data_IF_259734742153
#
_entry.id   IF_259734742153
#
_cell.length_a   1.000
_cell.length_b   1.000
_cell.length_c   1.000
_cell.angle_alpha   90.00
_cell.angle_beta   90.00
_cell.angle_gamma   90.00
#
_symmetry.space_group_name_H-M   'P 1'
#
loop_
_entity.id
_entity.type
_entity.pdbx_description
1 polymer ?
#
# COMPACT_ATOMS: atom_id res chain seq x y z
N UNK A 1 -31.38 -46.33 47.51
CA UNK A 1 -30.71 -44.78 47.62
C UNK A 1 -30.01 -44.39 46.76
N UNK A 2 -29.68 -44.28 45.25
CA UNK A 2 -28.74 -44.03 44.42
C UNK A 2 -29.18 -43.64 42.78
N UNK A 3 -29.92 -42.28 43.08
CA UNK A 3 -30.42 -41.09 41.88
C UNK A 3 -30.07 -39.84 41.79
N UNK A 4 -29.14 -39.28 42.98
CA UNK A 4 -29.54 -37.66 43.07
C UNK A 4 -28.50 -37.46 42.64
N UNK A 5 -27.38 -38.26 42.18
CA UNK A 5 -25.91 -37.69 41.79
C UNK A 5 -26.01 -37.34 40.47
N UNK A 6 -26.32 -38.65 39.44
CA UNK A 6 -25.93 -38.28 38.27
C UNK A 6 -26.96 -36.63 37.53
N UNK A 7 -27.74 -36.01 37.98
CA UNK A 7 -28.62 -35.19 37.79
C UNK A 7 -28.02 -33.75 37.87
N UNK A 8 -27.10 -33.41 38.53
CA UNK A 8 -26.36 -32.60 39.34
C UNK A 8 -24.77 -32.72 38.47
N UNK A 9 -23.90 -33.53 37.76
CA UNK A 9 -23.01 -33.77 37.11
C UNK A 9 -23.95 -33.34 35.57
N UNK A 10 -24.85 -33.56 35.35
CA UNK A 10 -25.52 -33.17 33.61
C UNK A 10 -25.73 -31.74 33.56
N UNK A 11 -26.09 -30.70 35.13
CA UNK A 11 -26.03 -29.03 34.78
C UNK A 11 -25.55 -28.61 34.97
N UNK A 12 -23.80 -29.10 35.81
CA UNK A 12 -22.50 -28.97 35.67
C UNK A 12 -21.68 -28.34 34.41
N UNK A 13 -22.17 -29.59 33.88
CA UNK A 13 -21.85 -29.69 32.08
C UNK A 13 -21.94 -28.91 31.28
N UNK A 14 -23.55 -28.71 31.29
CA UNK A 14 -24.10 -27.64 30.75
C UNK A 14 -23.77 -25.88 30.84
N UNK A 15 -23.52 -25.45 31.92
CA UNK A 15 -23.21 -24.39 32.65
C UNK A 15 -21.65 -23.97 31.89
N UNK A 16 -20.68 -25.35 32.24
CA UNK A 16 -19.53 -25.23 32.11
C UNK A 16 -19.52 -25.12 30.20
N UNK A 17 -19.97 -25.96 29.71
CA UNK A 17 -19.88 -25.14 28.36
C UNK A 17 -19.97 -24.14 27.81
N UNK A 18 -21.77 -23.76 28.25
CA UNK A 18 -21.83 -22.25 28.11
C UNK A 18 -21.24 -21.31 28.36
N UNK A 19 -20.33 -21.02 29.22
CA UNK A 19 -19.25 -20.55 30.03
C UNK A 19 -18.21 -20.50 28.64
N UNK A 20 -17.95 -21.67 28.41
CA UNK A 20 -17.39 -21.68 27.32
C UNK A 20 -17.42 -21.12 25.85
N UNK A 21 -18.08 -21.62 25.43
CA UNK A 21 -19.02 -20.63 24.12
C UNK A 21 -18.99 -19.31 24.01
N UNK A 22 -19.03 -18.49 25.41
CA UNK A 22 -19.39 -17.46 26.04
C UNK A 22 -17.89 -16.88 25.78
N UNK A 23 -16.73 -17.57 26.59
CA UNK A 23 -15.54 -16.82 26.06
C UNK A 23 -14.86 -17.02 24.50
N UNK A 24 -15.34 -18.25 24.24
CA UNK A 24 -14.39 -18.00 23.02
C UNK A 24 -15.30 -17.14 21.77
N UNK A 25 -16.94 -17.07 21.66
CA UNK A 25 -17.11 -15.79 20.97
C UNK A 25 -16.98 -14.22 21.53
N UNK A 26 -16.36 -13.99 22.72
CA UNK A 26 -16.18 -12.86 23.05
C UNK A 26 -14.55 -12.85 22.78
N UNK A 27 -13.94 -13.74 22.66
CA UNK A 27 -12.68 -13.64 22.16
C UNK A 27 -11.93 -13.63 20.88
N UNK A 28 -13.21 -14.35 19.96
CA UNK A 28 -13.12 -13.98 18.65
C UNK A 28 -13.75 -12.91 18.11
N UNK A 29 -14.87 -12.16 18.44
CA UNK A 29 -14.99 -10.79 18.69
C UNK A 29 -14.14 -9.66 19.02
N UNK A 30 -13.26 -9.81 19.89
CA UNK A 30 -12.40 -8.62 20.19
C UNK A 30 -11.34 -8.75 19.54
N UNK A 31 -11.08 -10.39 18.77
CA UNK A 31 -9.75 -10.10 17.55
C UNK A 31 -10.05 -9.66 16.35
N UNK A 32 -11.28 -9.95 16.12
CA UNK A 32 -11.68 -9.41 14.50
C UNK A 32 -11.66 -7.47 14.91
N UNK A 33 -12.07 -7.08 16.26
CA UNK A 33 -12.39 -6.14 16.35
C UNK A 33 -10.66 -4.83 16.17
N UNK A 34 -9.89 -5.85 16.45
CA UNK A 34 -8.54 -5.44 16.58
C UNK A 34 -7.55 -5.40 15.39
N UNK A 35 -8.25 -6.61 14.34
CA UNK A 35 -7.50 -6.90 12.78
C UNK A 35 -8.24 -5.70 12.19
N UNK A 36 -8.89 -4.49 12.56
CA UNK A 36 -9.89 -3.38 12.02
C UNK A 36 -10.23 -3.99 10.39
N UNK A 37 -10.93 -3.25 10.19
CA UNK A 37 -11.83 -3.51 9.14
C UNK A 37 -11.53 -4.14 7.66
N UNK A 38 -12.18 -5.01 6.81
CA UNK A 38 -11.66 -5.29 5.36
C UNK A 38 -11.21 -4.62 4.74
N UNK A 39 -12.41 -3.60 5.01
CA UNK A 39 -12.23 -2.03 3.73
C UNK A 39 -11.18 -1.53 3.99
N UNK A 40 -10.73 -0.95 4.90
CA UNK A 40 -9.83 -0.55 5.72
C UNK A 40 -8.17 -1.10 5.24
N UNK A 41 -7.86 -2.62 5.09
CA UNK A 41 -7.06 -2.96 5.05
C UNK A 41 -6.98 -3.22 3.07
N UNK A 42 -8.38 -2.93 2.52
CA UNK A 42 -8.22 -2.96 1.46
C UNK A 42 -7.48 -1.79 0.51
N UNK A 43 -7.90 -0.54 1.37
CA UNK A 43 -7.73 1.15 0.55
C UNK A 43 -5.80 1.04 1.05
N UNK A 44 -5.63 0.70 2.15
CA UNK A 44 -4.10 0.41 2.58
C UNK A 44 -3.48 -0.22 1.59
N UNK A 45 -3.87 -1.33 0.84
CA UNK A 45 -2.84 -2.03 -0.19
C UNK A 45 -3.36 -1.08 -1.24
N UNK A 46 -4.38 -0.49 -1.70
CA UNK A 46 -4.33 0.24 -3.03
C UNK A 46 -3.71 1.43 -2.68
N UNK A 47 -3.78 2.16 -1.93
CA UNK A 47 -2.91 3.46 -1.71
C UNK A 47 -1.33 3.10 -1.29
N UNK A 48 -0.99 1.84 -1.37
CA UNK A 48 0.51 0.99 -0.98
C UNK A 48 1.27 0.76 -2.77
N UNK A 49 -0.03 0.43 -3.55
CA UNK A 49 0.28 -0.09 -4.60
C UNK A 49 0.46 1.23 -5.56
N UNK A 50 -0.45 2.33 -5.27
CA UNK A 50 -0.89 3.82 -6.18
C UNK A 50 1.00 4.58 -5.89
N UNK A 51 1.39 4.34 -4.94
CA UNK A 51 2.50 4.71 -4.52
C UNK A 51 4.04 4.14 -5.07
N UNK A 52 3.58 3.02 -5.14
CA UNK A 52 4.58 1.99 -5.81
C UNK A 52 4.88 2.15 -7.38
N UNK A 53 3.43 2.30 -7.95
CA UNK A 53 3.04 3.21 -9.37
C UNK A 53 4.36 4.48 -9.82
N UNK A 54 3.41 5.17 -8.78
CA UNK A 54 4.11 6.73 -8.74
C UNK A 54 5.66 6.43 -8.75
N UNK A 55 6.33 5.68 -7.79
CA UNK A 55 7.77 5.53 -8.12
C UNK A 55 8.05 5.16 -9.47
N UNK A 56 7.40 3.80 -10.03
CA UNK A 56 7.92 3.03 -10.95
C UNK A 56 7.68 4.62 -11.71
N UNK A 57 6.69 5.12 -11.97
CA UNK A 57 6.19 6.26 -13.23
C UNK A 57 7.71 7.16 -12.91
N UNK A 58 7.99 8.28 -12.04
CA UNK A 58 9.14 8.33 -11.32
C UNK A 58 10.52 8.14 -11.67
N UNK A 59 11.13 7.14 -11.86
CA UNK A 59 11.72 6.44 -12.20
C UNK A 59 12.27 6.17 -14.13
N UNK A 60 10.55 5.82 -14.36
CA UNK A 60 10.92 6.31 -15.88
C UNK A 60 11.40 7.31 -16.20
N UNK A 61 10.14 8.69 -15.73
CA UNK A 61 10.90 9.93 -15.95
C UNK A 61 12.37 10.36 -15.90
N UNK A 62 12.48 9.68 -14.48
CA UNK A 62 14.44 9.98 -14.85
C UNK A 62 15.33 9.14 -15.41
N UNK A 63 15.34 8.26 -16.22
CA UNK A 63 16.19 7.37 -16.82
C UNK A 63 15.76 8.64 -18.39
N UNK A 64 14.53 8.63 -18.81
CA UNK A 64 14.14 9.32 -19.93
C UNK A 64 14.62 10.66 -19.50
N UNK A 65 15.03 11.27 -19.01
CA UNK A 65 15.30 12.80 -18.47
C UNK A 65 17.04 12.49 -18.82
N UNK A 66 17.53 11.28 -18.55
CA UNK A 66 18.86 11.41 -18.74
C UNK A 66 19.37 10.57 -20.15
N UNK A 67 18.57 10.21 -20.88
CA UNK A 67 18.83 10.06 -22.13
C UNK A 67 18.11 10.69 -23.59
N UNK A 68 17.12 11.73 -23.37
CA UNK A 68 17.08 12.72 -23.78
C UNK A 68 17.30 14.07 -23.35
N UNK A 69 17.76 14.51 -22.46
CA UNK A 69 17.86 15.81 -21.51
C UNK A 69 16.47 16.62 -21.48
N UNK A 70 15.57 16.20 -21.36
CA UNK A 70 14.47 16.98 -21.40
C UNK A 70 13.18 16.14 -20.59
N UNK A 71 12.37 16.51 -19.82
CA UNK A 71 11.23 16.05 -19.61
C UNK A 71 10.16 15.56 -20.71
N UNK A 72 9.35 13.95 -20.08
CA UNK A 72 8.64 13.78 -21.71
C UNK A 72 7.74 14.49 -21.30
N UNK A 73 6.85 14.81 -22.59
CA UNK A 73 5.41 15.60 -22.68
C UNK A 73 4.33 15.22 -22.23
N UNK A 74 4.03 13.58 -22.08
CA UNK A 74 3.16 13.36 -21.58
C UNK A 74 3.70 11.83 -20.65
N UNK A 75 3.00 11.45 -19.89
CA UNK A 75 3.49 9.62 -19.95
C UNK A 75 3.27 8.68 -20.57
N UNK A 76 2.68 8.78 -21.67
CA UNK A 76 2.51 7.47 -23.10
C UNK A 76 3.60 7.69 -23.31
N UNK A 77 4.65 8.46 -23.37
CA UNK A 77 5.70 8.14 -24.17
C UNK A 77 6.95 7.27 -23.34
N UNK A 78 6.36 7.26 -21.75
CA UNK A 78 7.29 6.46 -21.24
C UNK A 78 6.74 4.60 -21.73
N UNK A 79 5.66 4.45 -21.39
CA UNK A 79 4.54 3.88 -22.00
C UNK A 79 5.84 2.81 -23.40
N UNK A 80 5.73 3.51 -24.60
CA UNK A 80 6.39 3.13 -25.54
C UNK A 80 8.15 2.71 -25.35
N UNK A 81 8.53 3.62 -24.71
CA UNK A 81 9.61 3.41 -24.55
C UNK A 81 10.48 2.36 -23.66
N UNK A 82 9.59 1.81 -22.52
CA UNK A 82 9.64 0.82 -21.47
C UNK A 82 8.69 -0.42 -21.60
N UNK A 83 9.24 -1.90 -21.34
CA UNK A 83 8.53 -2.78 -21.44
C UNK A 83 7.28 -2.98 -20.88
N UNK A 84 6.38 -3.51 -21.38
CA UNK A 84 4.69 -3.33 -20.85
C UNK A 84 4.25 -3.94 -19.26
N UNK A 85 5.38 -3.03 -18.57
CA UNK A 85 5.05 -3.09 -16.88
C UNK A 85 4.67 -1.49 -16.13
N UNK A 86 4.97 -0.64 -16.98
CA UNK A 86 4.55 0.37 -16.38
C UNK A 86 3.18 0.80 -16.25
N UNK A 87 2.48 0.77 -15.01
CA UNK A 87 0.92 1.15 -15.18
C UNK A 87 1.14 2.76 -14.69
N UNK A 88 0.34 3.15 -15.86
CA UNK A 88 0.22 4.87 -16.18
C UNK A 88 -1.41 4.89 -15.21
N UNK A 89 -1.86 4.08 -14.56
CA UNK A 89 -3.18 4.38 -14.44
C UNK A 89 -3.66 3.42 -13.14
N UNK A 90 -4.78 4.71 -12.40
CA UNK A 90 -4.79 4.02 -11.00
C UNK A 90 -5.62 2.58 -11.20
N UNK A 91 -5.29 1.66 -10.21
CA UNK A 91 -5.65 -0.10 -9.89
C UNK A 91 -7.39 0.60 -9.63
N UNK A 92 -7.77 1.24 -9.17
CA UNK A 92 -8.87 0.98 -8.88
C UNK A 92 -10.13 2.12 -9.86
N UNK A 93 -9.55 3.02 -10.21
CA UNK A 93 -10.69 4.15 -10.67
C UNK A 93 -10.32 3.47 -12.48
N UNK A 94 -9.21 3.44 -12.81
CA UNK A 94 -8.67 3.20 -14.16
C UNK A 94 -8.08 4.35 -14.69
N UNK A 95 -8.44 5.68 -14.02
CA UNK A 95 -7.94 7.02 -14.36
C UNK A 95 -6.50 7.16 -14.97
N UNK A 96 -5.72 7.58 -15.57
CA UNK A 96 -4.66 7.97 -15.69
C UNK A 96 -4.18 8.83 -14.56
N UNK A 97 -3.00 8.69 -14.08
CA UNK A 97 -2.24 9.73 -12.80
C UNK A 97 -2.02 10.76 -13.12
N UNK A 98 -2.25 12.31 -13.16
CA UNK A 98 -2.02 13.23 -13.62
C UNK A 98 -0.60 13.67 -13.52
N UNK A 99 0.04 14.40 -14.39
CA UNK A 99 1.46 14.46 -14.68
C UNK A 99 1.69 15.96 -14.65
N UNK A 100 2.45 16.72 -14.50
CA UNK A 100 2.67 17.96 -15.28
C UNK A 100 3.93 18.45 -14.92
N UNK A 101 4.83 18.83 -15.92
CA UNK A 101 6.14 19.72 -15.98
C UNK A 101 6.07 20.89 -15.49
N UNK A 102 6.82 21.35 -14.48
CA UNK A 102 7.04 22.95 -13.59
C UNK A 102 8.02 23.30 -14.26
N UNK A 103 9.45 22.97 -14.22
CA UNK A 103 10.55 23.28 -15.06
C UNK A 103 11.13 22.67 -15.86
N UNK A 104 12.28 22.80 -16.13
CA UNK A 104 13.11 22.12 -17.11
C UNK A 104 13.35 20.76 -16.56
N UNK A 105 13.74 20.91 -14.98
CA UNK A 105 14.18 19.72 -14.39
C UNK A 105 13.34 18.64 -13.39
N UNK A 106 11.76 20.06 -12.93
CA UNK A 106 10.86 19.36 -12.39
C UNK A 106 9.74 19.34 -12.74
N UNK A 107 8.46 18.54 -11.73
CA UNK A 107 7.17 18.10 -12.24
C UNK A 107 6.41 17.43 -11.49
N UNK A 108 5.91 17.29 -11.22
CA UNK A 108 4.25 17.33 -10.52
C UNK A 108 3.69 15.74 -10.69
N UNK A 109 3.44 14.87 -10.00
CA UNK A 109 2.71 13.56 -10.19
C UNK A 109 1.22 13.28 -9.09
N UNK A 110 0.53 13.38 -9.38
CA UNK A 110 -1.03 13.37 -8.80
C UNK A 110 -1.29 12.22 -8.41
N UNK A 111 -2.30 11.38 -7.40
CA UNK A 111 -2.85 10.62 -7.52
C UNK A 111 -4.10 10.92 -6.08
N UNK A 112 -5.64 10.37 -6.20
CA UNK A 112 -6.58 10.64 -5.10
C UNK A 112 -5.95 9.10 -4.36
N UNK A 113 -6.02 9.44 -2.96
CA UNK A 113 -5.61 8.44 -1.68
C UNK A 113 -6.73 8.18 -0.95
N UNK A 114 -7.03 7.25 -0.63
CA UNK A 114 -8.11 6.64 0.14
C UNK A 114 -8.22 7.35 1.86
N UNK A 115 -6.72 6.83 2.13
CA UNK A 115 -6.52 6.88 3.52
C UNK A 115 -5.17 7.71 3.61
N UNK A 116 -5.14 8.27 4.76
CA UNK A 116 -3.43 9.64 5.37
C UNK A 116 -2.35 8.13 5.36
N UNK A 117 -1.22 8.44 5.19
CA UNK A 117 -0.26 7.50 4.93
C UNK A 117 1.34 8.62 5.38
N UNK A 118 1.57 7.97 7.06
CA UNK A 118 3.11 8.40 7.17
C UNK A 118 4.28 7.70 7.11
N UNK A 119 4.83 7.47 5.96
CA UNK A 119 5.75 7.18 6.13
C UNK A 119 7.25 7.37 6.33
N UNK A 120 8.34 5.96 7.07
CA UNK A 120 9.21 7.05 7.65
C UNK A 120 10.83 6.76 6.94
N UNK A 121 11.70 7.30 7.46
CA UNK A 121 12.84 7.53 6.32
C UNK A 121 12.83 7.62 5.38
N UNK A 122 13.63 6.93 4.20
CA UNK A 122 13.64 7.02 2.84
C UNK A 122 12.34 7.44 2.14
N UNK A 123 11.36 6.82 2.70
CA UNK A 123 10.15 6.78 2.43
C UNK A 123 8.82 7.60 2.48
N UNK A 124 9.72 8.87 3.71
CA UNK A 124 9.09 9.82 3.94
C UNK A 124 8.75 10.54 3.28
N UNK A 125 9.24 10.95 2.06
CA UNK A 125 8.96 12.00 0.67
C UNK A 125 7.57 11.22 0.03
N UNK A 126 7.25 9.93 -0.29
CA UNK A 126 5.95 9.48 -0.16
C UNK A 126 4.67 9.60 0.67
N UNK A 127 4.77 10.17 1.79
CA UNK A 127 3.61 10.50 2.94
C UNK A 127 2.49 11.00 1.91
N UNK A 128 1.25 11.14 2.23
CA UNK A 128 0.35 11.58 1.62
C UNK A 128 -0.79 11.42 2.66
N UNK A 129 -1.69 12.92 2.16
CA UNK A 129 -3.44 12.75 3.11
C UNK A 129 -4.25 11.89 2.35
N UNK A 130 -5.34 11.87 3.01
CA UNK A 130 -6.87 11.10 2.00
C UNK A 130 -6.99 12.23 1.25
N UNK A 131 -7.70 11.67 -0.14
CA UNK A 131 -7.67 12.44 -1.11
C UNK A 131 -6.87 12.82 -2.29
N UNK A 132 -6.71 13.91 -3.11
CA UNK A 132 -5.84 14.37 -3.89
C UNK A 132 -5.13 14.66 -3.39
N UNK A 133 -3.64 14.41 -3.79
CA UNK A 133 -2.54 14.75 -3.65
C UNK A 133 -1.46 13.93 -4.47
N UNK A 134 -0.44 15.51 -4.46
CA UNK A 134 0.25 15.65 -5.68
C UNK A 134 1.71 16.09 -4.83
N UNK A 135 3.13 14.99 -5.75
CA UNK A 135 4.03 14.82 -5.48
C UNK A 135 4.90 15.35 -6.24
N UNK A 136 6.04 17.03 -5.74
CA UNK A 136 6.64 17.80 -6.60
C UNK A 136 7.99 16.71 -6.68
N UNK A 137 8.39 16.19 -7.84
CA UNK A 137 9.75 15.85 -8.00
C UNK A 137 10.74 16.74 -8.51
N UNK A 138 11.68 16.98 -8.39
CA UNK A 138 13.45 16.96 -8.80
C UNK A 138 13.98 16.03 -9.62
N UNK A 139 14.51 16.28 -10.63
CA UNK A 139 14.86 14.62 -11.21
C UNK A 139 15.73 14.06 -11.09
N UNK A 140 16.67 15.13 -10.37
CA UNK A 140 18.18 14.68 -9.60
C UNK A 140 17.53 14.15 -7.87
N UNK A 141 16.10 14.48 -7.13
CA UNK A 141 15.65 13.86 -5.96
C UNK A 141 15.23 12.35 -6.16
N UNK A 142 15.24 11.72 -7.66
CA UNK A 142 14.44 10.35 -7.25
C UNK A 142 15.50 9.68 -6.63
N UNK A 143 15.27 9.22 -5.30
CA UNK A 143 16.11 8.23 -4.74
C UNK A 143 16.06 7.02 -5.47
N UNK A 144 17.44 7.15 -5.53
CA UNK A 144 17.86 5.55 -6.37
C UNK A 144 18.17 4.62 -5.25
N UNK A 145 17.04 3.87 -5.43
CA UNK A 145 17.19 2.18 -4.82
C UNK A 145 18.05 1.42 -5.47
N UNK A 146 18.95 1.67 -5.11
CA UNK A 146 20.43 0.77 -5.55
C UNK A 146 19.88 -0.71 -5.86
N UNK A 147 19.21 -0.63 -7.00
CA UNK A 147 19.11 -2.04 -7.69
C UNK A 147 21.02 -2.82 -7.69
N UNK A 148 21.60 -2.10 -6.71
CA UNK A 148 22.82 -3.63 -6.84
C UNK A 148 22.75 -4.31 -5.36
N UNK A 149 21.87 -5.38 -5.90
CA UNK A 149 22.08 -6.63 -4.89
C UNK A 149 23.64 -6.78 -5.04
N UNK A 150 24.13 -7.08 -3.81
CA UNK A 150 25.10 -7.46 -3.41
C UNK A 150 25.97 -8.76 -4.07
N UNK A 151 26.79 -8.44 -4.99
CA UNK A 151 27.39 -9.23 -5.58
C UNK A 151 28.55 -9.87 -4.29
N UNK A 152 28.03 -10.94 -3.81
CA UNK A 152 28.94 -11.37 -2.94
C UNK A 152 29.70 -11.99 -3.72
N UNK A 153 31.38 -11.45 -2.99
CA UNK A 153 32.47 -11.99 -3.53
C UNK A 153 32.50 -13.93 -3.20
N UNK A 154 32.52 -14.30 -4.58
CA UNK A 154 33.08 -16.10 -3.85
C UNK A 154 34.38 -15.93 -3.60
N UNK A 155 34.67 -16.99 -3.04
CA UNK A 155 35.65 -17.97 -2.23
C UNK A 155 36.10 -18.38 -3.19
#
# INVERSE_FOLDING_TARGET
>A
MKSSSARAATSAGRWILGAAIVVATAAVGLGLGLLGSPDQERDRRLDARRVDELRAVARAIDVHWHQAGTLPATLAILEAAEEPRLSLNDPESGKPYSYQSLADDSYELCASFSMSTQLGGRHAFWSHPAGLHCFRVAVEEVPRESVFGSRVPGV
#
